data_IF_208739330110
#
_entry.id   IF_208739330110
#
_cell.length_a   1.000
_cell.length_b   1.000
_cell.length_c   1.000
_cell.angle_alpha   90.00
_cell.angle_beta   90.00
_cell.angle_gamma   90.00
#
_symmetry.space_group_name_H-M   'P 1'
#
loop_
_entity.id
_entity.type
_entity.pdbx_description
1 polymer ?
#
# COMPACT_ATOMS: atom_id res chain seq x y z
N UNK A 1 12.28 -33.02 -13.43
CA UNK A 1 12.54 -32.12 -12.19
C UNK A 1 11.22 -31.53 -12.01
N UNK A 2 10.45 -32.01 -11.20
CA UNK A 2 9.14 -31.57 -10.87
C UNK A 2 8.55 -31.53 -9.47
N UNK A 3 9.94 -32.12 -9.33
CA UNK A 3 9.04 -33.39 -7.41
C UNK A 3 9.89 -32.45 -6.03
N UNK A 4 10.47 -31.44 -6.04
CA UNK A 4 11.46 -30.21 -5.16
C UNK A 4 10.94 -29.56 -4.50
N UNK A 5 9.77 -29.03 -5.53
CA UNK A 5 9.12 -27.46 -4.99
C UNK A 5 8.15 -27.62 -3.86
N UNK A 6 7.77 -28.76 -3.70
CA UNK A 6 6.30 -29.24 -2.67
C UNK A 6 7.20 -28.76 -0.95
N UNK A 7 7.82 -27.84 -0.84
CA UNK A 7 8.03 -27.23 0.38
C UNK A 7 6.77 -26.67 1.14
N UNK A 8 6.32 -27.72 1.78
CA UNK A 8 5.24 -27.38 2.86
C UNK A 8 4.83 -26.45 3.43
N UNK A 9 4.50 -25.31 2.81
CA UNK A 9 4.31 -23.59 3.40
C UNK A 9 3.64 -23.95 4.22
N UNK A 10 3.56 -23.63 5.51
CA UNK A 10 1.74 -23.30 6.20
C UNK A 10 1.35 -22.14 5.91
N UNK A 11 -0.44 -22.11 5.67
CA UNK A 11 -0.87 -21.18 5.30
C UNK A 11 -0.75 -19.82 6.05
N UNK A 12 0.04 -19.86 7.07
CA UNK A 12 0.49 -18.89 8.04
C UNK A 12 1.40 -18.01 7.06
N UNK A 13 2.23 -18.73 6.55
CA UNK A 13 3.43 -18.17 5.43
C UNK A 13 2.73 -16.95 4.67
N UNK A 14 1.66 -17.79 4.09
CA UNK A 14 0.53 -16.74 3.16
C UNK A 14 -0.34 -15.32 3.85
N UNK A 15 -0.56 -15.93 4.68
CA UNK A 15 -1.36 -14.40 5.67
C UNK A 15 -0.20 -13.72 5.58
N UNK A 16 1.39 -13.91 6.02
CA UNK A 16 2.03 -12.93 6.48
C UNK A 16 2.70 -11.96 5.41
N UNK A 17 2.49 -13.18 4.16
CA UNK A 17 2.81 -12.31 2.92
C UNK A 17 2.28 -11.10 2.45
N UNK A 18 0.79 -11.65 2.58
CA UNK A 18 0.01 -10.44 1.96
C UNK A 18 -0.28 -9.12 3.02
N UNK A 19 0.12 -9.88 4.42
CA UNK A 19 -0.22 -8.60 5.58
C UNK A 19 0.85 -7.89 5.28
N UNK A 20 1.68 -8.56 5.29
CA UNK A 20 3.65 -7.56 5.36
C UNK A 20 3.79 -7.00 4.20
N UNK A 21 2.80 -6.85 2.71
CA UNK A 21 2.86 -6.30 1.64
C UNK A 21 1.91 -5.23 2.17
N UNK A 22 0.73 -5.45 2.80
CA UNK A 22 -0.37 -4.62 3.06
C UNK A 22 0.38 -3.54 3.75
N UNK A 23 0.31 -3.99 4.81
CA UNK A 23 1.13 -3.05 6.30
C UNK A 23 2.77 -2.82 5.53
N UNK A 24 2.43 -1.38 5.45
CA UNK A 24 3.72 -0.70 4.57
C UNK A 24 3.11 0.88 5.07
N UNK A 25 4.15 1.54 4.10
CA UNK A 25 4.19 3.21 4.43
C UNK A 25 2.97 3.59 3.97
N UNK A 26 2.33 3.05 3.05
CA UNK A 26 0.47 3.46 2.55
C UNK A 26 -0.07 3.63 4.39
N UNK A 27 0.06 3.09 5.38
CA UNK A 27 -0.34 3.16 6.91
C UNK A 27 -0.44 4.54 7.11
N UNK A 28 0.57 5.29 6.87
CA UNK A 28 0.42 6.68 7.38
C UNK A 28 -0.22 7.45 6.66
N UNK A 29 -0.61 7.26 5.60
CA UNK A 29 -1.57 8.36 4.32
C UNK A 29 -3.08 8.16 5.71
N UNK A 30 -3.51 7.10 5.87
CA UNK A 30 -4.30 6.94 6.67
C UNK A 30 -4.84 7.81 7.12
N UNK A 31 -4.25 8.08 8.56
CA UNK A 31 -4.75 9.22 9.62
C UNK A 31 -4.82 10.71 9.24
N UNK A 32 -3.57 11.09 7.82
CA UNK A 32 -3.97 12.34 7.38
C UNK A 32 -5.10 12.27 6.18
N UNK A 33 -5.47 11.61 5.12
CA UNK A 33 -6.53 11.31 4.82
C UNK A 33 -7.97 11.30 5.42
N UNK A 34 -8.07 10.70 6.37
CA UNK A 34 -8.62 10.39 7.07
C UNK A 34 -9.17 11.39 8.35
N UNK A 35 -8.09 12.47 8.39
CA UNK A 35 -8.37 13.39 9.70
C UNK A 35 -9.77 14.01 9.71
N UNK A 36 -10.55 14.59 8.24
CA UNK A 36 -11.92 14.97 7.83
C UNK A 36 -13.45 14.17 8.40
N UNK A 37 -12.74 12.88 8.05
CA UNK A 37 -13.81 11.76 8.57
C UNK A 37 -14.10 11.61 9.66
N UNK A 38 -12.63 11.68 10.29
CA UNK A 38 -12.38 11.41 11.97
C UNK A 38 -12.27 9.90 12.04
N UNK A 39 -12.59 9.66 13.52
CA UNK A 39 -12.50 8.06 13.66
C UNK A 39 -13.43 6.98 13.08
N UNK A 40 -14.33 7.31 13.87
CA UNK A 40 -15.58 6.59 12.95
C UNK A 40 -16.17 6.40 12.16
N UNK A 41 -16.04 7.45 11.45
CA UNK A 41 -16.64 7.51 9.89
C UNK A 41 -15.42 6.70 9.02
N UNK A 42 -14.22 7.33 9.23
CA UNK A 42 -12.55 6.68 8.96
C UNK A 42 -12.89 4.97 9.13
N UNK A 43 -12.79 4.61 10.07
CA UNK A 43 -13.37 3.38 10.57
C UNK A 43 -14.02 2.69 9.41
N UNK A 44 -15.15 2.89 9.26
CA UNK A 44 -16.32 2.65 8.43
C UNK A 44 -16.15 3.01 6.99
N UNK A 45 -15.42 3.61 6.52
CA UNK A 45 -14.70 3.69 5.07
C UNK A 45 -13.75 2.67 4.35
N UNK A 46 -13.05 2.40 5.90
CA UNK A 46 -11.87 1.38 5.92
C UNK A 46 -12.21 0.00 5.34
N UNK A 47 -13.55 -0.13 6.61
CA UNK A 47 -14.15 -1.61 6.37
C UNK A 47 -14.42 -1.77 5.27
N UNK A 48 -14.96 -0.67 4.58
CA UNK A 48 -15.82 -0.82 3.35
C UNK A 48 -14.63 -0.91 1.94
N UNK A 49 -13.73 -0.24 2.15
CA UNK A 49 -12.71 -0.66 1.13
C UNK A 49 -12.11 -2.09 1.62
N UNK A 50 -11.74 -2.31 2.41
CA UNK A 50 -10.96 -3.98 2.68
C UNK A 50 -12.29 -4.77 2.34
N UNK A 51 -13.18 -4.76 2.39
CA UNK A 51 -14.23 -5.65 2.03
C UNK A 51 -14.38 -5.53 0.42
N UNK A 52 -14.36 -4.77 -0.55
CA UNK A 52 -14.14 -3.98 -1.51
C UNK A 52 -12.76 -4.97 -2.26
N UNK A 53 -11.73 -4.48 -1.52
CA UNK A 53 -10.33 -5.22 -2.17
C UNK A 53 -10.12 -6.65 -1.71
N UNK A 54 -10.76 -6.89 -0.22
CA UNK A 54 -10.98 -8.28 0.13
C UNK A 54 -11.26 -9.56 -1.07
N UNK A 55 -12.67 -8.69 -2.01
CA UNK A 55 -13.54 -9.44 -2.72
C UNK A 55 -12.91 -9.44 -3.68
N UNK A 56 -12.54 -8.27 -4.51
CA UNK A 56 -11.52 -8.12 -5.64
C UNK A 56 -10.50 -9.26 -5.74
N UNK A 57 -9.37 -9.41 -4.62
CA UNK A 57 -8.57 -10.05 -4.73
C UNK A 57 -8.96 -11.66 -4.62
N UNK A 58 -9.99 -11.99 -4.29
CA UNK A 58 -10.63 -13.35 -4.31
C UNK A 58 -11.04 -13.69 -5.81
N UNK A 59 -11.43 -12.74 -6.22
CA UNK A 59 -12.26 -12.33 -7.99
C UNK A 59 -10.75 -12.42 -8.68
N UNK A 60 -9.83 -12.29 -8.19
CA UNK A 60 -8.74 -12.57 -9.02
C UNK A 60 -8.01 -14.03 -8.82
N UNK A 61 -8.11 -14.43 -7.65
CA UNK A 61 -7.72 -15.91 -7.47
C UNK A 61 -9.09 -16.75 -8.26
N UNK A 62 -10.03 -16.69 -7.82
CA UNK A 62 -11.10 -17.12 -8.98
C UNK A 62 -10.38 -17.31 -10.18
N UNK A 63 -10.56 -16.45 -11.11
CA UNK A 63 -9.64 -16.40 -12.56
C UNK A 63 -8.34 -16.59 -12.90
N UNK A 64 -7.79 -16.82 -11.98
CA UNK A 64 -6.02 -17.38 -12.17
C UNK A 64 -5.99 -19.16 -11.92
N UNK A 65 -6.65 -19.48 -10.99
CA UNK A 65 -6.76 -20.78 -11.03
C UNK A 65 -6.96 -21.69 -11.81
N UNK A 66 -8.07 -20.91 -13.03
CA UNK A 66 -8.22 -21.68 -14.28
C UNK A 66 -6.95 -21.74 -14.85
N UNK A 67 -5.82 -21.34 -14.85
CA UNK A 67 -4.85 -21.29 -15.82
C UNK A 67 -3.90 -22.24 -15.31
N UNK A 68 -3.15 -22.47 -15.71
CA UNK A 68 -1.51 -22.94 -15.51
C UNK A 68 -0.77 -22.54 -14.16
N UNK A 69 -0.29 -22.99 -13.32
CA UNK A 69 0.54 -22.22 -12.34
C UNK A 69 1.96 -21.76 -13.14
N UNK A 70 1.97 -20.85 -12.42
CA UNK A 70 2.97 -19.64 -13.35
C UNK A 70 2.14 -18.45 -14.36
N UNK A 71 1.25 -19.09 -14.60
CA UNK A 71 0.34 -17.74 -15.72
C UNK A 71 0.04 -16.48 -15.21
N UNK A 72 0.76 -15.30 -15.84
CA UNK A 72 0.95 -13.98 -15.44
C UNK A 72 -0.29 -13.24 -15.71
N UNK A 73 -0.66 -12.09 -14.74
CA UNK A 73 -1.99 -11.58 -14.75
C UNK A 73 -2.24 -11.02 -15.91
N UNK A 74 -0.84 -10.86 -16.68
CA UNK A 74 -1.40 -9.96 -18.28
C UNK A 74 -1.82 -11.43 -19.30
N UNK A 75 -0.56 -12.52 -19.04
CA UNK A 75 -1.56 -13.82 -20.15
C UNK A 75 -2.57 -13.89 -19.76
N UNK A 76 -3.95 -13.75 -18.59
CA UNK A 76 -5.01 -14.01 -18.00
C UNK A 76 -5.95 -13.14 -18.59
N UNK A 77 -5.21 -11.40 -18.36
CA UNK A 77 -6.12 -10.50 -18.46
C UNK A 77 -6.21 -10.26 -20.43
N UNK A 78 -4.71 -10.67 -21.44
CA UNK A 78 -5.20 -11.01 -22.34
C UNK A 78 -5.88 -11.91 -23.18
N UNK A 79 -5.64 -13.17 -22.73
CA UNK A 79 -7.05 -14.19 -23.01
C UNK A 79 -8.57 -14.07 -22.47
N UNK A 80 -9.36 -13.31 -21.60
CA UNK A 80 -10.56 -13.47 -21.04
C UNK A 80 -11.03 -12.04 -21.52
N UNK A 81 -9.86 -10.87 -21.77
CA UNK A 81 -10.80 -9.70 -21.87
C UNK A 81 -10.22 -8.88 -22.91
N UNK A 82 -9.13 -9.32 -23.33
CA UNK A 82 -8.37 -8.90 -24.97
C UNK A 82 -7.40 -8.09 -24.90
N UNK A 83 -6.49 -7.54 -25.74
CA UNK A 83 -5.15 -6.87 -25.65
C UNK A 83 -5.51 -5.38 -24.94
N UNK A 84 -6.41 -4.76 -25.53
CA UNK A 84 -6.55 -3.43 -25.51
C UNK A 84 -6.58 -3.47 -23.73
N UNK A 85 -7.68 -4.47 -22.95
CA UNK A 85 -7.34 -4.21 -21.56
C UNK A 85 -6.22 -4.67 -20.55
N UNK A 86 -5.47 -5.59 -21.61
CA UNK A 86 -3.97 -6.06 -21.19
C UNK A 86 -3.16 -5.14 -20.90
N UNK A 87 -3.00 -4.15 -22.08
CA UNK A 87 -2.07 -2.88 -22.15
C UNK A 87 -2.18 -2.00 -21.32
N UNK A 88 -3.77 -1.32 -21.11
CA UNK A 88 -4.31 -0.12 -19.87
C UNK A 88 -4.26 -0.85 -18.43
N UNK A 89 -3.92 -2.25 -18.44
CA UNK A 89 -3.73 -2.88 -17.25
C UNK A 89 -2.13 -2.51 -16.91
N UNK A 90 -1.18 -2.99 -18.24
CA UNK A 90 0.24 -3.14 -17.77
C UNK A 90 0.67 -1.75 -17.38
N UNK A 91 0.32 -0.39 -18.26
CA UNK A 91 -0.20 1.02 -17.72
C UNK A 91 -0.05 1.38 -16.96
N UNK A 92 -1.51 0.74 -15.90
CA UNK A 92 -1.91 1.07 -14.53
C UNK A 92 -1.20 0.47 -13.52
N UNK A 93 -0.76 -0.67 -13.66
CA UNK A 93 0.67 -1.24 -12.50
C UNK A 93 1.55 -0.31 -12.92
N UNK A 94 2.66 0.07 -14.21
CA UNK A 94 3.21 0.54 -14.13
C UNK A 94 3.18 2.02 -13.26
N UNK A 95 1.98 2.44 -14.16
CA UNK A 95 2.15 3.67 -13.52
C UNK A 95 1.87 3.70 -11.71
N UNK A 96 1.21 2.95 -11.01
CA UNK A 96 1.25 2.30 -9.52
C UNK A 96 2.41 2.67 -9.08
N UNK A 97 2.99 1.49 -9.78
CA UNK A 97 4.62 1.05 -9.17
C UNK A 97 5.85 2.41 -9.14
N UNK A 98 5.89 3.13 -10.10
CA UNK A 98 6.54 4.50 -10.53
C UNK A 98 6.06 5.59 -9.59
N UNK A 99 4.74 5.80 -9.05
CA UNK A 99 4.32 6.69 -8.22
C UNK A 99 4.17 6.35 -6.61
N UNK A 100 4.47 4.98 -6.33
CA UNK A 100 4.39 4.88 -5.24
C UNK A 100 5.76 4.68 -4.83
N UNK A 101 6.86 4.42 -5.75
CA UNK A 101 8.71 4.20 -5.34
C UNK A 101 9.17 6.20 -5.01
N UNK A 102 8.17 7.13 -6.42
CA UNK A 102 8.23 8.26 -6.07
C UNK A 102 7.93 8.55 -4.19
N UNK A 103 6.82 8.20 -4.06
CA UNK A 103 6.57 8.37 -2.31
C UNK A 103 7.45 8.25 -1.19
N UNK A 104 8.04 7.14 -2.06
CA UNK A 104 9.04 6.32 -0.88
C UNK A 104 9.91 7.06 -0.94
N UNK A 105 10.58 7.13 -2.20
CA UNK A 105 11.55 8.28 -1.94
C UNK A 105 11.77 9.92 -0.79
N UNK A 106 9.99 10.21 -1.35
CA UNK A 106 9.71 11.14 -0.58
C UNK A 106 10.10 10.91 0.88
N UNK A 107 9.02 9.68 1.37
CA UNK A 107 8.89 9.61 2.51
C UNK A 107 10.26 9.16 3.08
N UNK A 108 11.09 8.65 2.57
CA UNK A 108 12.51 8.00 2.89
C UNK A 108 13.22 9.34 3.56
N UNK A 109 13.17 10.21 2.47
CA UNK A 109 14.09 11.47 2.71
C UNK A 109 13.75 12.45 3.48
N UNK A 110 12.66 12.22 4.27
CA UNK A 110 12.05 12.97 5.29
C UNK A 110 12.29 12.56 6.50
N UNK A 111 11.92 11.15 6.73
CA UNK A 111 11.92 10.44 8.30
C UNK A 111 13.41 10.70 8.36
N UNK A 112 13.92 10.28 7.32
CA UNK A 112 15.97 10.58 8.08
C UNK A 112 16.48 11.47 7.87
N UNK A 113 15.97 12.61 7.41
CA UNK A 113 16.57 13.80 7.45
C UNK A 113 16.19 14.27 8.93
N UNK A 114 15.24 14.00 9.34
CA UNK A 114 14.84 14.04 10.44
C UNK A 114 15.13 13.60 11.88
N UNK A 115 15.67 12.33 11.34
CA UNK A 115 16.12 11.50 12.68
C UNK A 115 17.83 11.89 12.93
N UNK A 116 18.48 12.51 11.37
CA UNK A 116 19.53 13.29 11.57
C UNK A 116 19.83 13.94 12.20
N UNK A 117 18.47 15.35 12.10
CA UNK A 117 18.13 16.49 12.64
C UNK A 117 18.17 16.20 14.47
N UNK A 118 17.63 15.33 14.97
CA UNK A 118 17.35 14.72 16.38
C UNK A 118 18.58 14.14 16.65
N UNK A 119 19.55 13.33 16.27
CA UNK A 119 20.02 12.90 16.58
C UNK A 119 21.39 13.59 16.83
N UNK A 120 21.99 13.76 15.68
CA UNK A 120 23.20 14.87 15.28
C UNK A 120 22.99 16.41 15.49
N UNK A 121 22.00 17.13 15.53
CA UNK A 121 22.11 18.17 15.61
C UNK A 121 22.12 18.80 14.08
N UNK A 122 22.22 18.27 12.94
CA UNK A 122 22.28 18.54 11.74
C UNK A 122 20.98 18.74 11.28
N UNK A 123 20.72 19.50 10.48
CA UNK A 123 19.72 19.85 9.44
C UNK A 123 19.93 18.95 8.07
N UNK A 124 20.07 18.24 8.09
CA UNK A 124 20.14 17.57 6.18
C UNK A 124 19.26 17.58 5.56
N UNK A 125 19.35 18.11 4.10
CA UNK A 125 18.08 18.43 3.33
C UNK A 125 17.74 17.24 3.13
N UNK A 126 16.48 16.86 3.00
CA UNK A 126 15.76 15.89 2.62
C UNK A 126 16.20 15.55 1.58
N UNK A 127 15.86 16.18 0.57
CA UNK A 127 16.24 16.48 -0.96
C UNK A 127 17.18 15.34 -1.49
N UNK A 128 18.15 15.69 -0.80
CA UNK A 128 19.62 14.79 -0.51
C UNK A 128 19.65 13.54 0.20
N UNK A 129 18.99 13.42 0.54
CA UNK A 129 18.62 12.36 1.96
C UNK A 129 17.82 11.17 1.23
N UNK A 130 16.59 11.95 0.36
CA UNK A 130 15.76 11.12 -0.24
C UNK A 130 16.53 10.50 -1.42
N UNK A 131 17.84 11.30 -2.35
CA UNK A 131 18.27 10.61 -3.32
C UNK A 131 19.18 9.66 -3.26
N UNK A 132 19.85 9.97 -2.16
CA UNK A 132 21.27 9.16 -1.04
C UNK A 132 20.32 7.45 -0.57
N UNK A 133 19.19 7.96 -0.23
CA UNK A 133 18.61 6.44 -0.36
C UNK A 133 17.91 5.80 -1.46
N UNK A 134 17.29 6.59 -2.41
CA UNK A 134 17.19 5.91 -3.58
C UNK A 134 18.48 5.51 -4.44
N UNK A 135 19.59 5.86 -4.43
CA UNK A 135 21.00 5.33 -5.24
C UNK A 135 20.90 4.21 -4.17
N UNK A 136 21.26 4.16 -3.25
CA UNK A 136 21.29 3.11 -2.16
C UNK A 136 20.73 1.56 -2.31
N UNK A 137 19.14 1.64 -2.55
CA UNK A 137 18.24 0.81 -3.14
C UNK A 137 18.45 0.81 -4.49
N UNK A 138 18.18 1.21 -5.28
CA UNK A 138 18.83 1.06 -6.52
C UNK A 138 20.71 0.11 -6.85
N UNK A 139 21.14 0.70 -5.93
CA UNK A 139 22.68 -0.28 -5.77
C UNK A 139 22.47 -1.69 -5.68
N UNK A 140 21.97 -1.98 -4.33
CA UNK A 140 21.11 -3.12 -3.40
C UNK A 140 20.42 -3.73 -4.76
N UNK A 141 19.36 -3.79 -5.55
CA UNK A 141 18.26 -4.00 -6.84
C UNK A 141 19.31 -4.68 -7.47
N UNK A 142 20.39 -3.53 -8.16
CA UNK A 142 21.26 -3.61 -9.14
C UNK A 142 22.48 -5.22 -8.86
N UNK A 143 22.90 -4.95 -7.70
CA UNK A 143 23.61 -5.84 -7.27
C UNK A 143 23.35 -7.84 -7.82
N UNK A 144 21.72 -7.44 -6.26
CA UNK A 144 21.09 -8.45 -6.06
C UNK A 144 19.64 -8.70 -5.85
N UNK A 145 18.43 -8.84 -6.89
CA UNK A 145 17.20 -8.83 -6.47
C UNK A 145 16.98 -10.02 -5.22
N UNK A 146 17.78 -10.52 -4.90
CA UNK A 146 18.29 -11.89 -3.64
C UNK A 146 18.49 -11.03 -2.14
N UNK A 147 19.22 -10.73 -2.77
CA UNK A 147 19.74 -9.24 -1.43
C UNK A 147 18.39 -8.19 -1.20
N UNK A 148 17.82 -7.82 -2.07
CA UNK A 148 16.83 -7.06 -1.65
C UNK A 148 15.64 -7.66 -1.04
N UNK A 149 15.16 -8.79 -1.67
CA UNK A 149 13.95 -9.50 -1.10
C UNK A 149 14.62 -9.65 0.14
N UNK A 150 15.77 -10.47 0.78
CA UNK A 150 16.11 -10.71 2.18
C UNK A 150 15.77 -9.48 3.28
N UNK A 151 16.53 -8.25 2.80
CA UNK A 151 16.69 -7.31 3.32
C UNK A 151 15.07 -6.55 3.28
N UNK A 152 13.95 -6.62 2.85
CA UNK A 152 12.77 -7.05 2.88
C UNK A 152 12.04 -7.47 3.64
N UNK A 153 12.60 -8.86 3.86
CA UNK A 153 12.06 -9.97 5.02
C UNK A 153 12.06 -9.66 6.43
N UNK A 154 13.80 -8.76 6.18
CA UNK A 154 13.86 -8.79 7.92
C UNK A 154 13.67 -7.13 8.54
N UNK A 155 13.30 -6.30 7.31
CA UNK A 155 12.69 -4.92 7.85
C UNK A 155 10.95 -5.35 7.91
N UNK A 156 10.17 -6.51 7.65
CA UNK A 156 8.99 -6.74 8.17
C UNK A 156 9.34 -7.33 9.58
N UNK A 157 10.35 -8.02 9.92
CA UNK A 157 10.21 -8.92 11.20
C UNK A 157 10.44 -7.90 12.55
N UNK A 158 11.53 -6.96 11.80
CA UNK A 158 11.51 -5.63 12.89
C UNK A 158 10.96 -4.83 13.21
N UNK A 159 9.63 -4.69 11.93
CA UNK A 159 8.53 -3.34 11.91
C UNK A 159 7.59 -4.33 12.58
N UNK A 160 7.22 -5.23 12.76
CA UNK A 160 5.92 -6.12 13.45
C UNK A 160 6.91 -5.90 14.99
N UNK A 161 8.07 -5.72 15.33
CA UNK A 161 8.39 -6.06 16.75
C UNK A 161 8.77 -4.43 17.50
N UNK A 162 8.47 -3.40 16.60
CA UNK A 162 8.98 -2.42 17.01
C UNK A 162 7.52 -1.69 17.00
N UNK A 163 6.39 -2.30 16.24
CA UNK A 163 5.00 -1.59 15.51
C UNK A 163 4.36 -1.78 17.25
N UNK A 164 4.77 -3.24 17.96
CA UNK A 164 3.86 -3.97 19.40
C UNK A 164 4.81 -2.85 20.19
N UNK A 165 5.87 -2.54 20.31
CA UNK A 165 6.23 -1.39 21.22
C UNK A 165 6.04 -0.24 21.20
N UNK A 166 5.85 0.20 20.04
CA UNK A 166 5.36 1.62 19.87
C UNK A 166 4.06 1.71 20.45
N UNK A 167 2.88 1.33 19.40
CA UNK A 167 1.29 0.84 19.81
C UNK A 167 1.10 0.44 21.16
N UNK A 168 1.72 -0.48 21.46
CA UNK A 168 1.31 -1.22 22.61
C UNK A 168 1.13 0.19 23.81
N UNK A 169 2.20 0.86 23.60
CA UNK A 169 2.17 2.38 24.69
C UNK A 169 1.08 3.38 24.44
N UNK A 170 0.91 3.74 23.09
CA UNK A 170 -0.37 4.66 22.60
C UNK A 170 -1.69 4.30 23.29
N UNK A 171 -1.60 3.08 22.56
CA UNK A 171 -2.86 2.37 23.14
C UNK A 171 -3.49 2.89 24.88
N UNK A 172 -2.65 2.74 25.69
CA UNK A 172 -2.80 2.95 27.02
C UNK A 172 -3.20 4.32 27.10
N UNK A 173 -2.71 5.28 26.03
CA UNK A 173 -2.64 6.88 26.38
C UNK A 173 -3.83 6.97 25.72
N UNK A 174 -4.91 6.40 25.01
CA UNK A 174 -5.74 7.19 24.22
C UNK A 174 -6.50 8.22 25.07
N UNK A 175 -7.09 9.47 24.45
CA UNK A 175 -8.04 10.23 25.01
C UNK A 175 -9.46 10.00 24.73
N UNK A 176 -10.49 9.44 25.51
CA UNK A 176 -12.05 9.30 24.67
C UNK A 176 -12.19 10.53 23.78
N UNK A 177 -11.97 11.80 24.56
CA UNK A 177 -12.52 12.62 24.23
C UNK A 177 -12.05 13.69 22.79
N UNK A 178 -10.95 13.22 22.51
CA UNK A 178 -9.95 13.43 21.26
C UNK A 178 -10.17 12.62 20.42
N UNK A 179 -10.52 11.41 20.58
CA UNK A 179 -11.25 10.25 19.49
C UNK A 179 -12.48 10.40 19.20
N UNK A 180 -13.82 11.22 19.84
CA UNK A 180 -14.68 11.69 19.68
C UNK A 180 -14.92 12.96 19.56
N UNK A 181 -13.85 13.79 19.08
CA UNK A 181 -13.83 15.13 18.98
C UNK A 181 -14.34 16.37 19.74
N UNK A 182 -14.60 15.38 20.65
CA UNK A 182 -15.54 16.58 21.75
C UNK A 182 -14.58 17.81 22.25
N UNK A 183 -13.44 18.13 22.32
CA UNK A 183 -12.54 19.33 22.67
C UNK A 183 -12.32 20.20 21.25
N UNK A 184 -12.62 19.76 20.07
CA UNK A 184 -12.36 20.73 18.89
C UNK A 184 -13.10 21.71 18.73
N UNK A 185 -12.67 22.79 18.26
CA UNK A 185 -13.52 24.04 17.79
C UNK A 185 -14.53 23.08 16.55
N UNK A 186 -13.91 22.07 15.72
CA UNK A 186 -15.12 21.60 15.00
C UNK A 186 -16.12 20.54 15.41
N UNK A 187 -16.09 20.19 16.70
CA UNK A 187 -17.26 19.77 17.23
C UNK A 187 -18.50 19.75 16.91
N UNK A 188 -19.09 18.70 16.19
CA UNK A 188 -20.45 18.96 15.88
C UNK A 188 -20.57 19.49 14.39
N UNK A 189 -19.82 19.43 13.23
CA UNK A 189 -19.29 19.72 11.76
C UNK A 189 -20.09 18.21 11.31
N UNK A 190 -20.38 18.24 9.97
CA UNK A 190 -20.79 17.03 9.23
C UNK A 190 -19.40 16.28 9.13
N UNK A 191 -18.84 15.25 9.61
CA UNK A 191 -17.87 13.76 9.28
C UNK A 191 -18.16 13.40 7.68
N UNK A 192 -18.97 12.83 7.37
CA UNK A 192 -19.59 12.19 6.57
C UNK A 192 -18.89 12.55 4.89
N UNK A 193 -19.31 14.21 4.62
CA UNK A 193 -18.91 14.33 3.23
C UNK A 193 -17.47 13.80 3.19
N UNK A 194 -16.41 13.87 4.07
CA UNK A 194 -14.67 14.18 3.80
C UNK A 194 -14.45 12.05 3.54
N UNK A 195 -15.41 11.18 3.85
CA UNK A 195 -14.98 10.21 3.55
C UNK A 195 -14.74 9.71 2.16
N UNK A 196 -15.80 10.57 1.31
CA UNK A 196 -15.03 10.32 -0.24
C UNK A 196 -14.32 11.18 -0.80
N UNK A 197 -13.22 12.02 0.21
CA UNK A 197 -11.81 12.48 -0.29
C UNK A 197 -10.91 11.43 -0.33
N UNK A 198 -10.87 10.55 1.57
CA UNK A 198 -10.60 9.33 1.95
C UNK A 198 -10.21 8.25 0.49
N UNK A 199 -11.58 7.95 0.00
CA UNK A 199 -11.68 6.85 -0.35
C UNK A 199 -10.46 6.10 -1.21
N UNK A 200 -10.07 7.50 -2.35
CA UNK A 200 -8.63 6.18 -3.26
C UNK A 200 -7.31 5.88 -2.24
N UNK A 201 -6.67 6.68 -1.29
CA UNK A 201 -6.00 6.25 -0.35
C UNK A 201 -6.64 5.26 0.54
N UNK A 202 -7.44 5.15 0.95
CA UNK A 202 -8.23 3.76 1.58
C UNK A 202 -8.25 2.64 0.71
N UNK A 203 -8.33 2.33 -0.30
CA UNK A 203 -8.37 1.16 -1.59
C UNK A 203 -6.75 1.07 -1.51
N UNK A 204 -5.90 2.46 -2.08
CA UNK A 204 -4.37 2.24 -2.24
C UNK A 204 -3.70 1.19 -1.22
N UNK A 205 -4.27 1.45 0.23
CA UNK A 205 -3.69 1.13 1.38
C UNK A 205 -3.66 -0.36 1.69
N UNK A 206 -4.65 -0.91 0.77
CA UNK A 206 -4.61 -2.59 0.76
C UNK A 206 -4.38 -3.76 -0.47
N UNK A 207 -3.18 -3.02 -0.98
CA UNK A 207 -2.66 -3.04 -2.11
C UNK A 207 -2.21 -4.81 -2.02
N UNK A 208 -2.79 -5.58 -2.53
CA UNK A 208 -1.52 -7.10 -2.46
C UNK A 208 -2.07 -7.64 -3.66
N UNK A 209 -2.71 -7.43 -4.81
CA UNK A 209 -3.06 -8.43 -5.94
C UNK A 209 -2.12 -8.82 -6.24
N UNK A 210 -0.74 -8.34 -6.37
CA UNK A 210 0.34 -8.63 -7.04
C UNK A 210 1.06 -9.93 -6.45
N UNK A 211 0.63 -10.47 -5.47
CA UNK A 211 1.24 -11.07 -4.23
C UNK A 211 0.39 -12.80 -4.77
N UNK A 212 -1.00 -12.60 -5.90
CA UNK A 212 -1.85 -13.29 -5.88
C UNK A 212 -1.18 -14.60 -6.40
N UNK A 213 -0.41 -14.24 -7.50
CA UNK A 213 0.17 -15.09 -8.61
C UNK A 213 1.40 -16.15 -8.31
N UNK A 214 2.58 -15.16 -7.47
CA UNK A 214 3.34 -15.76 -6.36
C UNK A 214 2.90 -16.80 -5.64
N UNK A 215 1.90 -16.07 -4.65
CA UNK A 215 1.39 -17.50 -3.85
C UNK A 215 0.97 -18.69 -4.73
N UNK A 216 0.33 -18.53 -6.29
CA UNK A 216 -0.48 -19.82 -6.59
C UNK A 216 0.74 -20.47 -6.97
N UNK A 217 2.04 -19.92 -7.01
CA UNK A 217 3.49 -21.06 -7.86
C UNK A 217 4.05 -21.56 -6.15
N UNK A 218 3.72 -20.69 -5.35
CA UNK A 218 3.96 -21.24 -4.14
C UNK A 218 3.13 -22.88 -3.63
N UNK A 219 2.02 -22.65 -3.39
CA UNK A 219 1.21 -23.61 -2.93
C UNK A 219 0.58 -24.58 -4.21
N UNK A 220 0.59 -24.27 -5.40
CA UNK A 220 0.36 -24.57 -6.23
C UNK A 220 -1.34 -24.31 -6.64
N UNK A 221 -2.40 -25.25 -6.91
CA UNK A 221 -3.57 -25.05 -7.04
C UNK A 221 -4.17 -25.69 -5.67
N UNK A 222 -4.34 -25.11 -4.31
CA UNK A 222 -4.58 -25.38 -3.18
C UNK A 222 -5.25 -24.27 -2.42
N UNK A 223 -6.67 -24.06 -3.50
CA UNK A 223 -7.14 -22.99 -2.67
C UNK A 223 -7.66 -23.25 -1.85
N UNK A 224 -7.78 -23.99 -1.03
CA UNK A 224 -7.71 -23.60 0.96
C UNK A 224 -6.82 -22.65 1.42
N UNK A 225 -5.63 -23.12 1.36
CA UNK A 225 -4.13 -22.32 1.36
C UNK A 225 -4.66 -21.22 1.25
N UNK A 226 -4.75 -20.87 -0.11
CA UNK A 226 -4.60 -19.11 -1.34
C UNK A 226 -5.87 -18.57 -0.47
N UNK A 227 -7.04 -18.98 0.03
CA UNK A 227 -8.02 -18.18 0.02
C UNK A 227 -7.94 -17.98 1.72
N UNK A 228 -7.05 -18.75 2.38
CA UNK A 228 -6.93 -18.05 3.98
C UNK A 228 -5.88 -17.59 3.85
N UNK A 229 -4.84 -17.48 3.00
CA UNK A 229 -3.85 -16.36 3.22
C UNK A 229 -4.21 -14.92 2.57
N UNK A 230 -4.97 -14.98 1.68
CA UNK A 230 -6.21 -13.92 1.17
C UNK A 230 -6.73 -12.88 2.31
N UNK A 231 -7.57 -14.07 2.93
CA UNK A 231 -8.79 -13.90 3.85
C UNK A 231 -7.98 -13.33 4.86
N UNK A 232 -7.80 -13.79 6.21
CA UNK A 232 -6.67 -13.84 6.99
C UNK A 232 -5.50 -12.69 7.02
N UNK A 233 -4.81 -12.78 6.06
CA UNK A 233 -4.00 -11.80 5.58
C UNK A 233 -4.54 -10.35 5.18
N UNK A 234 -5.07 -9.88 4.22
CA UNK A 234 -6.01 -8.56 4.54
C UNK A 234 -7.04 -8.20 5.75
N UNK A 235 -7.16 -9.52 6.81
CA UNK A 235 -8.15 -9.38 7.78
C UNK A 235 -6.94 -8.87 9.06
N UNK A 236 -6.00 -9.31 8.98
CA UNK A 236 -4.44 -8.97 10.30
C UNK A 236 -4.59 -7.54 9.51
N UNK A 237 -4.47 -6.88 8.50
CA UNK A 237 -3.73 -6.11 7.75
C UNK A 237 -4.94 -4.72 7.99
N UNK A 238 -6.41 -5.31 8.06
CA UNK A 238 -7.72 -3.88 8.44
C UNK A 238 -7.52 -3.99 9.96
N UNK A 239 -7.16 -4.91 10.90
CA UNK A 239 -7.25 -5.05 12.24
C UNK A 239 -6.04 -4.16 12.73
N UNK A 240 -4.44 -3.88 12.10
CA UNK A 240 -3.70 -3.47 12.25
C UNK A 240 -3.90 -1.73 12.25
N UNK A 241 -4.61 -1.50 10.93
CA UNK A 241 -5.00 -0.65 10.51
C UNK A 241 -5.88 0.48 11.23
N UNK A 242 -6.86 -0.25 11.46
CA UNK A 242 -7.42 0.27 12.42
C UNK A 242 -7.04 0.24 13.71
N UNK A 243 -6.19 0.03 14.62
CA UNK A 243 -5.63 0.23 15.59
C UNK A 243 -4.72 1.07 15.61
N UNK A 244 -4.02 1.35 14.21
CA UNK A 244 -3.44 2.70 14.37
C UNK A 244 -4.15 3.81 13.62
N UNK A 245 -5.38 3.86 12.88
CA UNK A 245 -6.04 4.80 13.75
C UNK A 245 -5.98 5.42 15.05
N UNK A 246 -6.83 4.31 15.41
CA UNK A 246 -7.36 4.37 17.33
C UNK A 246 -5.94 5.64 17.78
N UNK A 247 -5.22 4.66 17.61
CA UNK A 247 -3.83 5.41 18.28
C UNK A 247 -3.77 6.75 17.85
N UNK A 248 -3.60 6.57 16.65
CA UNK A 248 -3.39 8.07 15.91
C UNK A 248 -4.32 8.98 16.41
N UNK A 249 -5.66 9.03 16.13
CA UNK A 249 -6.59 10.01 16.14
C UNK A 249 -6.95 9.90 17.99
N UNK A 250 -6.89 9.02 18.88
CA UNK A 250 -6.88 9.55 20.08
C UNK A 250 -5.86 9.89 20.87
N UNK A 251 -4.37 10.01 20.32
CA UNK A 251 -3.25 11.44 20.77
C UNK A 251 -3.62 11.93 20.19
N UNK A 252 -3.83 12.48 18.94
CA UNK A 252 -3.32 13.60 18.23
C UNK A 252 -4.83 13.80 18.20
N UNK A 253 -5.27 15.51 18.42
CA UNK A 253 -6.50 16.28 18.28
C UNK A 253 -6.49 16.68 17.15
N UNK A 254 -7.76 16.42 16.27
CA UNK A 254 -7.80 16.80 14.92
C UNK A 254 -7.76 17.84 14.42
N UNK A 255 -7.72 19.01 14.76
CA UNK A 255 -7.13 20.08 14.79
C UNK A 255 -5.61 20.19 14.64
N UNK A 256 -4.90 19.79 14.99
CA UNK A 256 -3.28 19.10 14.62
C UNK A 256 -3.03 18.79 13.13
N UNK A 257 -4.26 18.18 12.89
CA UNK A 257 -4.04 17.55 10.94
C UNK A 257 -4.01 18.75 10.23
N UNK A 258 -4.17 19.53 10.35
CA UNK A 258 -4.52 20.69 9.55
C UNK A 258 -3.49 21.06 9.47
N UNK A 259 -2.21 21.71 10.21
CA UNK A 259 -1.06 22.10 9.69
C UNK A 259 -0.26 20.84 9.22
N UNK A 260 -0.13 19.17 9.58
CA UNK A 260 0.20 18.56 9.35
C UNK A 260 0.04 18.49 7.73
N UNK A 261 -1.57 18.59 7.48
CA UNK A 261 -1.89 18.18 6.06
C UNK A 261 -1.11 19.90 5.47
N UNK A 262 -1.27 20.98 5.80
CA UNK A 262 -0.76 22.34 5.09
C UNK A 262 0.57 22.00 5.30
N UNK A 263 1.55 21.09 5.94
CA UNK A 263 3.08 21.28 5.75
C UNK A 263 3.23 19.68 4.82
N UNK A 264 2.09 19.58 3.82
CA UNK A 264 2.38 17.86 2.77
C UNK A 264 1.84 16.96 3.35
N UNK A 265 1.24 16.42 4.32
CA UNK A 265 0.95 15.38 5.05
C UNK A 265 1.80 14.06 5.07
N UNK A 266 3.45 14.96 4.85
CA UNK A 266 4.47 13.81 4.59
C UNK A 266 4.53 13.07 6.93
N UNK A 267 5.22 11.97 6.43
CA UNK A 267 5.01 10.80 7.83
C UNK A 267 6.01 11.63 8.67
N UNK A 268 7.20 12.25 8.68
CA UNK A 268 7.78 13.03 10.08
C UNK A 268 7.30 14.19 10.14
N UNK A 269 5.80 14.64 9.70
CA UNK A 269 5.18 16.00 10.55
C UNK A 269 3.99 15.30 11.12
N UNK A 270 3.67 14.05 10.77
CA UNK A 270 3.01 13.01 11.28
C UNK A 270 3.63 12.20 12.48
N UNK A 271 4.57 12.11 12.58
CA UNK A 271 5.73 10.87 13.76
C UNK A 271 5.86 13.15 14.37
N UNK A 272 6.53 13.65 14.03
CA UNK A 272 6.67 14.84 15.18
C UNK A 272 5.39 15.19 16.17
N UNK A 273 4.14 15.32 15.37
CA UNK A 273 2.68 15.68 16.37
C UNK A 273 2.49 14.50 17.17
N UNK A 274 2.58 13.08 16.72
CA UNK A 274 3.21 11.99 18.06
C UNK A 274 3.73 12.68 19.24
N UNK A 275 4.82 13.05 19.00
CA UNK A 275 5.61 13.90 19.66
C UNK A 275 5.97 14.60 20.83
N UNK A 276 5.09 15.54 19.91
CA UNK A 276 4.62 17.00 20.49
C UNK A 276 3.64 16.85 21.81
N UNK A 277 3.03 15.51 21.62
CA UNK A 277 2.25 15.25 22.49
C UNK A 277 2.14 14.99 23.79
N UNK A 278 3.20 13.90 24.07
CA UNK A 278 3.51 13.33 25.31
C UNK A 278 4.89 12.54 24.87
N UNK A 279 5.67 13.09 26.01
CA UNK A 279 7.34 12.40 26.56
C UNK A 279 8.39 11.75 25.20
N UNK A 280 9.14 12.34 25.69
CA UNK A 280 10.68 11.68 24.73
C UNK A 280 11.42 10.72 25.12
N UNK A 281 12.30 10.10 24.55
CA UNK A 281 13.06 9.08 25.04
C UNK A 281 12.63 7.65 24.06
N UNK A 282 12.78 6.95 24.32
CA UNK A 282 12.76 5.39 23.96
C UNK A 282 11.67 5.03 22.87
N UNK A 283 10.36 5.44 23.63
CA UNK A 283 8.76 5.40 22.68
C UNK A 283 9.35 6.63 21.33
N UNK A 284 9.82 7.43 21.41
CA UNK A 284 9.93 8.12 20.22
C UNK A 284 11.30 7.75 19.02
N UNK A 285 12.40 7.25 19.82
CA UNK A 285 13.25 6.39 19.20
C UNK A 285 12.84 5.07 18.02
N UNK A 286 12.05 4.86 19.05
CA UNK A 286 11.06 3.13 18.46
C UNK A 286 9.68 3.94 17.30
N UNK A 287 9.33 4.82 17.45
CA UNK A 287 8.38 5.14 16.67
C UNK A 287 8.97 5.76 14.96
N UNK A 288 10.12 6.21 15.44
CA UNK A 288 11.12 6.69 14.13
C UNK A 288 11.50 5.33 13.79
N UNK A 289 12.34 4.41 14.27
CA UNK A 289 12.66 3.30 13.90
C UNK A 289 11.76 2.57 13.21
N UNK A 290 10.16 2.06 13.57
CA UNK A 290 9.42 2.04 13.34
C UNK A 290 9.00 2.50 11.68
N UNK A 291 8.74 3.67 11.41
CA UNK A 291 8.13 4.34 10.54
C UNK A 291 9.82 4.34 9.40
N UNK A 292 10.46 4.43 9.98
CA UNK A 292 11.64 4.07 8.92
C UNK A 292 11.67 2.06 8.36
N UNK A 293 11.70 1.90 9.60
CA UNK A 293 11.57 0.07 8.92
C UNK A 293 10.12 0.21 7.80
N UNK A 294 9.34 0.76 8.24
CA UNK A 294 7.84 0.66 6.95
C UNK A 294 7.82 0.76 5.85
N UNK A 295 8.60 2.43 6.06
CA UNK A 295 8.62 2.75 5.01
C UNK A 295 9.77 2.16 4.15
N UNK A 296 11.09 1.83 4.27
CA UNK A 296 11.95 1.45 3.75
C UNK A 296 11.60 -0.25 2.81
N UNK A 297 10.80 -0.94 4.02
CA UNK A 297 10.09 -2.06 3.45
C UNK A 297 9.48 -2.41 2.43
N UNK A 298 8.56 -1.17 2.19
CA UNK A 298 7.51 -1.14 0.91
C UNK A 298 8.57 -0.42 0.51
N UNK A 299 9.30 0.17 0.10
CA UNK A 299 10.74 1.10 -0.85
C UNK A 299 11.00 0.19 -1.84
N UNK A 300 11.96 -1.12 -0.94
CA UNK A 300 12.50 -2.17 -1.10
C UNK A 300 11.45 -3.30 -1.92
N UNK A 301 10.10 -3.66 -1.63
CA UNK A 301 9.35 -4.64 -2.12
C UNK A 301 8.68 -4.00 -3.90
N UNK A 302 8.24 -2.49 -3.67
CA UNK A 302 7.68 -1.87 -4.88
C UNK A 302 8.85 -1.75 -5.70
N UNK A 303 10.27 -1.16 -5.35
CA UNK A 303 11.15 -0.85 -6.24
C UNK A 303 11.40 -2.30 -6.83
N UNK A 304 11.48 -3.26 -6.54
CA UNK A 304 11.93 -4.75 -6.79
C UNK A 304 10.72 -5.50 -7.78
N UNK A 305 9.47 -4.69 -7.64
CA UNK A 305 8.05 -5.17 -8.17
C UNK A 305 8.71 -4.44 -9.68
N UNK A 306 8.89 -3.15 -9.38
CA UNK A 306 9.19 -2.52 -10.25
C UNK A 306 10.18 -2.90 -11.97
N UNK A 307 11.03 -3.02 -11.23
CA UNK A 307 12.49 -3.59 -11.79
C UNK A 307 11.80 -5.08 -12.17
N UNK A 308 11.51 -5.71 -11.93
CA UNK A 308 10.86 -7.00 -12.17
C UNK A 308 9.96 -6.94 -13.66
N UNK A 309 9.08 -5.88 -13.04
CA UNK A 309 7.92 -5.64 -14.52
C UNK A 309 8.72 -5.25 -15.29
N UNK A 310 9.67 -3.95 -15.51
CA UNK A 310 10.39 -3.11 -16.62
C UNK A 310 11.06 -4.43 -17.32
N UNK A 311 12.16 -5.15 -16.36
CA UNK A 311 12.51 -6.38 -17.16
C UNK A 311 12.31 -7.02 -17.75
N UNK A 312 10.65 -7.82 -17.33
CA UNK A 312 9.70 -8.90 -18.46
C UNK A 312 9.66 -7.53 -19.89
N UNK A 313 8.89 -6.38 -19.26
CA UNK A 313 8.20 -5.48 -20.65
C UNK A 313 9.11 -5.15 -21.58
N UNK A 314 10.49 -4.64 -20.92
CA UNK A 314 11.50 -4.51 -22.16
C UNK A 314 12.52 -5.50 -22.62
N UNK A 315 11.54 -6.94 -22.09
CA UNK A 315 12.75 -8.24 -22.09
C UNK A 315 14.36 -8.01 -21.99
N UNK A 316 15.12 -7.21 -20.76
CA UNK A 316 16.15 -7.11 -20.58
C UNK A 316 16.51 -8.32 -20.16
N UNK A 317 18.03 -8.76 -20.47
CA UNK A 317 18.19 -10.02 -19.60
C UNK A 317 19.02 -9.54 -18.26
N UNK A 318 19.30 -10.64 -17.68
CA UNK A 318 20.16 -10.37 -16.10
C UNK A 318 21.19 -10.08 -16.21
N UNK A 319 21.78 -9.84 -16.67
CA UNK A 319 23.18 -9.64 -17.10
C UNK A 319 23.70 -8.44 -16.84
N UNK A 320 24.93 -8.20 -16.03
CA UNK A 320 25.37 -6.82 -15.23
C UNK A 320 25.07 -5.39 -15.43
N UNK A 321 24.79 -5.63 -17.05
CA UNK A 321 24.28 -4.51 -17.96
C UNK A 321 22.91 -4.55 -18.01
N UNK A 322 22.47 -5.34 -18.31
CA UNK A 322 20.91 -5.48 -18.22
C UNK A 322 20.45 -4.96 -17.01
N UNK A 323 20.51 -5.82 -16.17
CA UNK A 323 20.71 -5.03 -14.50
C UNK A 323 20.59 -3.50 -14.38
N UNK A 324 21.72 -2.66 -15.10
CA UNK A 324 22.14 -1.42 -14.91
C UNK A 324 21.21 -0.84 -15.53
N UNK A 325 20.26 -0.91 -16.87
CA UNK A 325 19.42 -0.42 -17.63
C UNK A 325 17.96 -0.37 -16.39
N UNK A 326 17.87 -1.80 -16.58
CA UNK A 326 16.76 -1.53 -15.78
C UNK A 326 16.10 -1.12 -14.59
N UNK A 327 17.50 -0.92 -13.30
CA UNK A 327 17.79 0.24 -12.80
C UNK A 327 17.87 1.51 -12.92
N UNK A 328 18.44 1.89 -13.98
CA UNK A 328 18.05 3.04 -14.45
C UNK A 328 16.84 3.38 -14.86
N UNK A 329 16.13 2.93 -15.88
CA UNK A 329 14.58 2.63 -15.80
C UNK A 329 13.86 2.70 -15.09
N UNK A 330 13.65 1.83 -13.59
CA UNK A 330 13.38 1.69 -12.42
C UNK A 330 13.08 2.81 -11.16
N UNK A 331 14.87 3.49 -11.63
CA UNK A 331 14.65 4.68 -10.62
C UNK A 331 14.80 6.60 -11.07
N UNK A 332 15.52 6.33 -12.23
CA UNK A 332 15.55 7.87 -12.85
C UNK A 332 14.67 8.65 -12.76
N UNK A 333 12.97 8.04 -13.58
CA UNK A 333 11.73 9.00 -13.59
C UNK A 333 11.13 9.44 -12.38
N UNK A 334 11.23 8.36 -11.37
CA UNK A 334 10.50 8.67 -10.14
C UNK A 334 11.64 9.88 -8.86
N UNK A 335 12.93 9.55 -9.27
CA UNK A 335 13.96 10.35 -8.73
C UNK A 335 14.05 11.78 -9.09
N UNK A 336 13.25 11.87 -10.66
CA UNK A 336 13.80 13.19 -11.57
C UNK A 336 12.32 13.90 -10.73
N UNK A 337 11.23 13.44 -10.84
CA UNK A 337 10.08 14.38 -10.23
C UNK A 337 10.41 14.13 -8.83
N UNK A 338 10.78 13.59 -7.80
CA UNK A 338 11.00 13.67 -6.79
C UNK A 338 12.08 15.02 -6.42
N UNK A 339 12.60 15.52 -7.16
CA UNK A 339 13.35 16.38 -7.35
C UNK A 339 12.67 17.56 -7.64
N UNK A 340 12.00 17.68 -8.32
CA UNK A 340 10.72 18.79 -8.48
C UNK A 340 9.98 19.17 -7.73
N UNK A 341 9.40 17.89 -7.13
CA UNK A 341 8.41 17.91 -6.50
C UNK A 341 8.64 17.26 -4.86
N UNK A 342 9.04 17.26 -3.55
CA UNK A 342 9.60 16.95 -3.15
C UNK A 342 8.84 16.29 -1.60
N UNK A 343 7.38 16.51 -1.70
CA UNK A 343 6.32 16.51 -0.91
C UNK A 343 5.48 16.27 -1.33
N UNK A 344 5.54 15.16 -1.86
CA UNK A 344 4.67 14.13 -3.24
C UNK A 344 3.83 12.81 -2.30
N UNK A 345 4.74 12.77 -1.09
CA UNK A 345 4.19 11.22 -0.57
C UNK A 345 3.08 10.96 -0.66
N UNK A 346 1.77 11.80 -0.28
CA UNK A 346 0.25 11.78 0.03
C UNK A 346 -0.12 11.89 -1.55
N UNK A 347 0.60 13.09 -2.47
CA UNK A 347 -0.17 13.12 -3.87
C UNK A 347 0.07 11.86 -4.25
N UNK A 348 1.41 11.07 -4.41
CA UNK A 348 1.37 9.98 -4.83
C UNK A 348 0.75 9.10 -4.43
N UNK A 349 0.50 8.51 -3.15
CA UNK A 349 -0.56 7.52 -2.57
C UNK A 349 -1.65 7.52 -3.12
N UNK A 350 -2.33 9.20 -3.35
CA UNK A 350 -3.34 9.50 -3.88
C UNK A 350 -3.65 9.20 -5.59
N UNK A 351 -2.75 9.38 -6.03
CA UNK A 351 -2.77 8.67 -7.16
C UNK A 351 -2.18 7.68 -8.13
N UNK A 352 -1.87 6.92 -7.31
CA UNK A 352 -2.06 5.18 -6.66
C UNK A 352 -3.30 4.80 -6.78
N UNK A 353 -4.09 5.40 -5.79
CA UNK A 353 -5.04 4.52 -5.76
C UNK A 353 -6.13 4.66 -7.14
N UNK A 354 -6.51 5.86 -7.77
CA UNK A 354 -7.00 6.08 -9.09
C UNK A 354 -6.47 4.69 -9.92
N UNK A 355 -5.22 4.59 -10.19
CA UNK A 355 -4.64 3.31 -11.19
C UNK A 355 -4.84 2.11 -10.40
N UNK A 356 -4.68 2.18 -8.93
CA UNK A 356 -5.25 0.77 -8.38
C UNK A 356 -6.54 0.33 -8.20
N UNK A 357 -7.54 1.26 -8.38
CA UNK A 357 -9.00 0.90 -8.84
C UNK A 357 -8.84 0.36 -10.16
N UNK A 358 -8.45 0.66 -11.22
CA UNK A 358 -8.66 -0.30 -12.36
C UNK A 358 -7.95 -1.36 -12.44
N UNK A 359 -6.54 -1.58 -12.22
CA UNK A 359 -5.93 -3.16 -12.26
C UNK A 359 -6.65 -4.25 -10.90
N UNK A 360 -6.46 -4.01 -9.77
CA UNK A 360 -6.41 -4.30 -8.80
C UNK A 360 -8.15 -4.47 -7.91
N UNK A 361 -8.90 -3.38 -8.85
CA UNK A 361 -10.38 -3.69 -8.27
C UNK A 361 -11.20 -4.03 -9.55
N UNK A 362 -11.76 -3.15 -10.78
CA UNK A 362 -12.41 -3.63 -11.50
C UNK A 362 -12.02 -4.81 -12.57
N UNK A 363 -11.06 -4.60 -13.14
CA UNK A 363 -10.36 -5.61 -14.09
C UNK A 363 -10.96 -6.73 -13.42
N UNK A 364 -9.70 -7.54 -12.20
CA UNK A 364 -10.57 -8.83 -11.58
C UNK A 364 -11.90 -9.20 -11.73
N UNK A 365 -12.59 -8.32 -11.14
CA UNK A 365 -14.23 -8.51 -11.23
C UNK A 365 -14.61 -9.13 -12.43
N UNK A 366 -14.30 -7.95 -13.10
CA UNK A 366 -14.66 -8.53 -15.22
C UNK A 366 -13.81 -9.88 -15.61
N UNK A 367 -12.57 -9.77 -15.25
CA UNK A 367 -11.91 -11.05 -15.33
C UNK A 367 -12.59 -12.52 -14.31
N UNK A 368 -13.09 -12.37 -13.51
CA UNK A 368 -13.76 -13.28 -12.67
C UNK A 368 -15.23 -13.55 -13.30
N UNK A 369 -15.64 -12.62 -14.06
CA UNK A 369 -17.31 -12.53 -14.69
C UNK A 369 -16.75 -13.59 -16.06
N UNK A 370 -15.85 -12.94 -16.94
CA UNK A 370 -15.42 -13.38 -17.85
C UNK A 370 -15.12 -15.06 -18.31
N UNK A 371 -13.98 -15.44 -16.69
CA UNK A 371 -14.24 -16.93 -16.24
C UNK A 371 -15.03 -17.93 -15.91
N UNK A 372 -15.89 -17.50 -15.24
CA UNK A 372 -16.97 -18.10 -15.28
C UNK A 372 -17.94 -18.15 -16.17
N UNK A 373 -17.77 -17.68 -17.38
CA UNK A 373 -18.72 -17.95 -19.02
C UNK A 373 -17.76 -18.74 -19.62
N UNK A 374 -16.14 -18.77 -19.59
CA UNK A 374 -15.15 -19.73 -20.36
C UNK A 374 -15.08 -21.04 -19.25
N UNK A 375 -15.07 -20.94 -18.30
CA UNK A 375 -14.62 -22.20 -17.27
C UNK A 375 -15.70 -22.51 -16.92
N UNK A 376 -16.81 -23.21 -17.21
CA UNK A 376 -17.92 -23.72 -16.17
C UNK A 376 -17.87 -24.41 -15.25
N UNK A 377 -16.73 -25.29 -14.95
CA UNK A 377 -16.48 -25.94 -13.97
C UNK A 377 -15.54 -25.66 -13.10
N UNK A 378 -15.62 -24.52 -12.63
CA UNK A 378 -14.22 -23.70 -11.87
C UNK A 378 -13.77 -24.65 -10.26
N UNK A 379 -12.47 -24.38 -10.28
CA UNK A 379 -12.10 -24.97 -9.07
C UNK A 379 -12.70 -24.36 -7.55
N UNK A 380 -12.93 -22.98 -7.48
CA UNK A 380 -13.36 -21.87 -6.79
C UNK A 380 -14.08 -21.04 -7.51
N UNK A 381 -15.16 -20.87 -6.75
CA UNK A 381 -16.01 -19.39 -7.37
C UNK A 381 -16.26 -18.82 -6.37
N UNK A 382 -16.13 -17.61 -6.27
CA UNK A 382 -16.14 -16.43 -4.63
C UNK A 382 -17.98 -16.59 -4.59
N UNK A 383 -18.28 -16.75 -3.66
CA UNK A 383 -20.14 -16.66 -3.06
C UNK A 383 -20.78 -15.52 -3.98
N UNK A 384 -22.42 -15.42 -3.64
CA UNK A 384 -23.01 -14.54 -4.19
C UNK A 384 -22.83 -14.23 -6.26
N UNK A 385 -22.63 -15.31 -6.47
CA UNK A 385 -22.43 -15.36 -8.31
C UNK A 385 -22.23 -13.81 -8.79
N UNK A 386 -22.71 -13.41 -9.48
CA UNK A 386 -22.52 -12.03 -10.11
C UNK A 386 -22.79 -10.92 -9.02
N UNK A 387 -23.41 -10.81 -7.83
CA UNK A 387 -23.58 -9.77 -7.50
C UNK A 387 -22.67 -8.98 -6.39
N UNK A 388 -21.13 -10.39 -6.23
CA UNK A 388 -20.13 -9.75 -5.68
C UNK A 388 -19.37 -8.78 -6.85
N UNK A 389 -18.77 -9.48 -7.84
CA UNK A 389 -18.20 -8.81 -8.64
C UNK A 389 -19.02 -7.27 -9.52
N UNK A 390 -20.62 -7.43 -9.31
CA UNK A 390 -20.65 -5.66 -9.60
C UNK A 390 -20.85 -5.01 -8.38
N UNK A 391 -21.13 -5.35 -7.10
CA UNK A 391 -20.77 -4.49 -5.86
C UNK A 391 -18.39 -3.90 -6.06
N UNK A 392 -18.59 -4.53 -6.38
CA UNK A 392 -16.83 -4.36 -6.54
C UNK A 392 -16.63 -3.21 -7.77
N UNK A 393 -17.30 -3.69 -8.57
CA UNK A 393 -17.03 -2.48 -10.06
C UNK A 393 -17.78 -1.66 -9.60
N UNK A 394 -19.33 -1.37 -8.84
CA UNK A 394 -19.58 -0.30 -8.17
C UNK A 394 -18.86 0.63 -7.41
N UNK A 395 -18.02 -0.06 -6.58
CA UNK A 395 -17.28 0.53 -5.19
C UNK A 395 -16.08 1.08 -6.81
N UNK A 396 -15.20 0.81 -7.28
CA UNK A 396 -14.06 0.67 -8.12
C UNK A 396 -14.73 2.52 -9.01
N UNK A 397 -15.97 2.56 -9.51
CA UNK A 397 -16.32 3.41 -10.08
C UNK A 397 -16.60 4.81 -8.97
N UNK A 398 -17.22 4.25 -8.00
CA UNK A 398 -17.29 5.18 -6.85
C UNK A 398 -16.36 5.83 -6.60
N UNK A 399 -15.15 5.04 -6.06
CA UNK A 399 -13.39 5.84 -5.98
C UNK A 399 -13.04 6.48 -7.25
N UNK A 400 -13.16 6.08 -8.50
CA UNK A 400 -12.57 6.98 -9.66
C UNK A 400 -13.37 8.03 -9.78
N UNK A 401 -14.94 8.31 -9.55
CA UNK A 401 -15.35 9.57 -9.43
C UNK A 401 -15.01 10.82 -8.21
N UNK A 402 -14.97 10.01 -6.82
CA UNK A 402 -14.35 10.15 -5.77
C UNK A 402 -12.73 11.03 -5.86
N UNK A 403 -12.02 10.72 -6.75
CA UNK A 403 -10.54 10.97 -7.20
C UNK A 403 -10.78 11.94 -7.94
N UNK A 404 -11.85 11.99 -8.77
CA UNK A 404 -11.69 13.42 -9.91
C UNK A 404 -12.78 14.47 -9.46
N UNK A 405 -13.20 14.14 -8.15
CA UNK A 405 -14.12 15.37 -7.45
C UNK A 405 -13.21 16.22 -6.53
N UNK A 406 -12.27 15.37 -6.07
CA UNK A 406 -11.04 15.54 -5.44
C UNK A 406 -9.60 16.46 -6.51
N UNK A 407 -9.87 16.12 -7.74
CA UNK A 407 -8.94 16.88 -8.73
C UNK A 407 -9.61 18.10 -8.85
N UNK A 408 -10.70 18.02 -8.97
CA UNK A 408 -11.97 19.81 -9.56
C UNK A 408 -12.08 20.36 -8.27
N UNK A 409 -11.85 19.75 -7.11
CA UNK A 409 -12.10 20.42 -6.16
C UNK A 409 -13.67 20.55 -5.39
N UNK A 410 -14.56 19.54 -5.80
CA UNK A 410 -16.01 19.06 -5.61
C UNK A 410 -16.28 19.02 -4.24
N UNK A 411 -15.14 18.23 -3.83
CA UNK A 411 -15.19 17.43 -2.49
C UNK A 411 -14.66 18.38 -1.40
N UNK A 412 -14.99 18.31 -0.35
CA UNK A 412 -14.70 19.37 1.44
C UNK A 412 -13.53 19.13 1.32
N UNK A 413 -12.49 19.75 1.56
CA UNK A 413 -10.88 19.48 2.06
C UNK A 413 -10.87 19.49 3.29
N UNK A 414 -10.57 19.73 4.03
CA UNK A 414 -10.23 19.38 5.28
C UNK A 414 -8.49 19.97 5.77
N UNK A 415 -8.58 21.48 5.86
CA UNK A 415 -7.26 21.75 6.48
C UNK A 415 -7.30 23.15 5.10
#
# INVERSE_FOLDING_TARGET
MTDQAEKKHSAFWGVMVIAGTVIGGGMFALPVDLAGAWFFWGAFILIIAWFSMLHSGLLLLEANLNYPVGSSFNTITKDLIGNTWNIISGITVAFVLYILTYAYISANGAIISEMISMNLGYHANPRIVGICTAIFVASVLWLSSLAASRITSLFLGLKIISFVIVFGSFFFQVDYSILRDATSSTAGTSYFPYIFMALPVCLASFGFHGNIPSLIICYGKRKDKLIKSVVFGSLLALVIYLFWLYCTMGNIPRESFKAIISSGGNVDSLVKSFLGTKQHGIIEFCLLVFSNLAVASSFFGVTLGLFDYLADLFKIDNSHGGRFKTVLLTFLPPALLYLIFPNGFIYGIGGAGLCATIWAVIIPAVLAIKARKKFPNQMFTVWGGNLIPAIVILFGITVILCWFGNVFNVLPKFG
#
